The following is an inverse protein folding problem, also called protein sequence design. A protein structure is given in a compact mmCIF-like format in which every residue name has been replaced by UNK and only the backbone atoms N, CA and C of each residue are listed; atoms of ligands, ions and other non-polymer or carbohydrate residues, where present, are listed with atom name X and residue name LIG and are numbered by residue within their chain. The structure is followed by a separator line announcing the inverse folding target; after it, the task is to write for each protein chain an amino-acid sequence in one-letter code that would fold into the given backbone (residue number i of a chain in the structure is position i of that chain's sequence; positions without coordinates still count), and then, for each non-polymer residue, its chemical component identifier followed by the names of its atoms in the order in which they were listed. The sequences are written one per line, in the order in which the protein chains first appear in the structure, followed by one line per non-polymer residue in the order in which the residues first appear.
data_IF_156205925856
#
_entry.id   IF_156205925856
#
_cell.length_a   1.000
_cell.length_b   1.000
_cell.length_c   1.000
_cell.angle_alpha   90.00
_cell.angle_beta   90.00
_cell.angle_gamma   90.00
#
_symmetry.space_group_name_H-M   'P 1'
#
loop_
_entity.id
_entity.type
_entity.pdbx_description
1 polymer ?
#
# COMPACT_ATOMS: atom_id res chain seq x y z
N UNK A 1 46.22 23.30 -20.18
CA UNK A 1 44.56 22.16 -20.30
C UNK A 1 45.16 20.68 -20.17
N UNK A 2 45.96 19.91 -20.72
CA UNK A 2 46.37 18.60 -20.34
C UNK A 2 46.81 17.95 -18.89
N UNK A 3 47.73 18.88 -18.68
CA UNK A 3 48.35 18.66 -17.67
C UNK A 3 47.90 19.14 -16.32
N UNK A 4 46.42 20.27 -16.63
CA UNK A 4 45.67 20.62 -15.44
C UNK A 4 44.59 19.87 -15.28
N UNK A 5 43.97 19.03 -16.43
CA UNK A 5 43.23 17.81 -16.51
C UNK A 5 43.56 16.91 -15.38
N UNK A 6 45.14 16.42 -15.48
CA UNK A 6 45.72 15.57 -15.15
C UNK A 6 45.74 15.92 -13.52
N UNK A 7 45.78 17.24 -13.21
CA UNK A 7 46.85 17.39 -11.79
C UNK A 7 45.30 17.67 -11.19
N UNK A 8 44.01 17.85 -11.39
CA UNK A 8 42.46 18.31 -11.17
C UNK A 8 42.26 16.93 -10.86
N UNK A 9 42.43 16.41 -11.70
CA UNK A 9 41.65 15.25 -11.14
C UNK A 9 42.58 14.24 -10.80
N UNK A 10 43.86 14.50 -10.85
CA UNK A 10 44.54 13.54 -9.91
C UNK A 10 44.85 12.59 -10.48
N UNK A 11 45.08 12.07 -11.64
CA UNK A 11 45.49 11.17 -12.85
C UNK A 11 46.82 11.35 -13.66
N UNK A 12 47.19 10.32 -13.96
CA UNK A 12 48.28 10.09 -14.90
C UNK A 12 47.61 10.23 -16.35
N UNK A 13 48.90 10.71 -17.03
CA UNK A 13 48.52 10.84 -18.62
C UNK A 13 48.11 9.20 -19.17
N UNK A 14 48.81 8.46 -18.55
CA UNK A 14 47.81 6.80 -19.09
C UNK A 14 46.76 7.20 -18.85
N UNK A 15 46.21 7.11 -17.73
CA UNK A 15 44.44 7.03 -17.30
C UNK A 15 43.99 8.04 -17.87
N UNK A 16 44.41 9.16 -18.68
CA UNK A 16 43.56 10.46 -19.58
C UNK A 16 43.94 9.72 -20.78
N UNK A 17 44.59 9.26 -21.09
CA UNK A 17 44.46 8.44 -22.83
C UNK A 17 43.48 7.46 -22.72
N UNK A 18 43.57 6.48 -22.14
CA UNK A 18 42.44 5.54 -22.02
C UNK A 18 41.18 6.00 -21.70
N UNK A 19 40.79 6.76 -21.12
CA UNK A 19 39.52 8.05 -20.79
C UNK A 19 39.20 8.63 -21.94
N UNK A 20 40.32 8.90 -22.90
CA UNK A 20 39.56 9.69 -24.23
C UNK A 20 39.73 8.56 -25.18
N UNK A 21 40.08 7.03 -25.23
CA UNK A 21 40.21 6.51 -26.19
C UNK A 21 41.51 6.80 -27.03
N UNK A 22 42.48 7.35 -26.77
CA UNK A 22 43.75 7.29 -27.63
C UNK A 22 44.82 6.67 -26.36
N UNK A 23 46.28 6.55 -27.65
CA UNK A 23 47.39 6.34 -27.24
C UNK A 23 47.78 6.89 -26.40
N UNK A 24 48.86 6.76 -25.45
CA UNK A 24 49.89 7.43 -24.33
C UNK A 24 50.64 8.32 -24.83
N UNK A 25 51.32 7.97 -26.12
CA UNK A 25 51.98 8.44 -26.75
C UNK A 25 51.47 9.56 -27.91
N UNK A 26 50.18 9.80 -28.08
CA UNK A 26 49.18 10.90 -28.37
C UNK A 26 48.78 11.65 -27.16
N UNK A 27 48.91 11.67 -26.17
CA UNK A 27 48.83 12.64 -24.83
C UNK A 27 50.15 13.09 -24.61
N UNK A 28 51.28 11.94 -24.69
CA UNK A 28 52.83 12.86 -24.43
C UNK A 28 52.89 14.12 -25.33
N UNK A 29 52.76 13.85 -26.91
CA UNK A 29 52.73 14.90 -27.99
C UNK A 29 52.14 16.08 -27.73
N UNK A 30 51.05 16.69 -26.73
CA UNK A 30 50.30 17.22 -26.44
C UNK A 30 51.20 18.53 -25.55
N UNK A 31 51.95 18.11 -24.99
CA UNK A 31 53.48 19.00 -24.60
C UNK A 31 53.55 20.42 -25.33
N UNK A 32 53.28 20.14 -26.46
CA UNK A 32 53.11 21.32 -27.88
C UNK A 32 51.31 21.39 -27.78
N UNK A 33 51.12 22.45 -27.69
CA UNK A 33 49.14 22.69 -27.02
C UNK A 33 48.81 23.04 -28.47
N UNK A 34 49.90 22.96 -30.01
CA UNK A 34 48.95 23.42 -31.47
C UNK A 34 48.85 21.93 -31.72
N UNK A 35 49.11 20.54 -30.86
CA UNK A 35 48.77 19.31 -31.65
C UNK A 35 47.73 18.46 -30.70
N UNK A 36 46.75 19.74 -29.94
CA UNK A 36 45.47 18.99 -29.39
C UNK A 36 44.46 19.25 -30.52
N UNK A 37 43.90 18.31 -30.89
CA UNK A 37 43.25 18.27 -31.83
C UNK A 37 41.74 19.02 -31.19
N UNK A 38 40.44 19.90 -32.06
CA UNK A 38 39.28 20.77 -31.12
C UNK A 38 38.77 20.12 -30.46
N UNK A 39 38.40 18.58 -31.29
CA UNK A 39 37.68 18.08 -30.20
C UNK A 39 37.95 17.50 -28.86
N UNK A 40 39.11 17.14 -28.71
CA UNK A 40 40.43 16.71 -27.69
C UNK A 40 39.97 18.03 -26.49
N UNK A 41 40.27 19.11 -27.12
CA UNK A 41 40.32 20.30 -26.40
C UNK A 41 39.12 20.57 -25.63
N UNK A 42 37.71 20.57 -26.25
CA UNK A 42 36.87 20.44 -25.95
C UNK A 42 36.10 18.92 -24.45
N UNK A 43 36.57 18.20 -25.17
CA UNK A 43 36.22 17.03 -23.89
C UNK A 43 37.29 17.34 -22.89
N UNK A 44 38.50 17.68 -22.74
CA UNK A 44 39.10 18.33 -21.54
C UNK A 44 38.73 18.91 -20.70
N UNK A 45 37.77 20.50 -21.28
CA UNK A 45 37.25 21.25 -20.95
C UNK A 45 35.87 20.81 -20.36
N UNK A 46 35.54 20.22 -21.25
CA UNK A 46 34.22 18.80 -19.84
C UNK A 46 34.32 18.16 -19.18
N UNK A 47 35.13 18.04 -19.04
CA UNK A 47 36.38 17.09 -17.69
C UNK A 47 36.63 17.81 -15.92
N UNK A 48 36.84 18.59 -16.67
CA UNK A 48 37.11 20.15 -15.90
C UNK A 48 35.57 20.47 -15.11
N UNK A 49 34.96 20.89 -16.01
CA UNK A 49 33.50 21.29 -15.69
C UNK A 49 32.63 20.44 -15.17
N UNK A 50 33.28 19.27 -15.38
CA UNK A 50 32.04 18.05 -14.89
C UNK A 50 32.61 17.95 -13.47
N UNK A 51 34.11 17.65 -13.16
CA UNK A 51 35.05 17.93 -11.91
C UNK A 51 34.18 18.71 -11.10
N UNK A 52 34.35 20.07 -11.16
CA UNK A 52 33.80 21.28 -10.81
C UNK A 52 32.44 21.34 -10.41
N UNK A 53 31.30 20.94 -11.30
CA UNK A 53 29.65 20.32 -10.78
C UNK A 53 29.78 19.63 -10.34
N UNK A 54 30.54 17.94 -9.88
CA UNK A 54 31.15 17.35 -8.93
C UNK A 54 31.46 17.60 -7.50
N UNK A 55 31.96 18.37 -7.18
CA UNK A 55 32.48 19.20 -6.17
C UNK A 55 31.72 20.19 -5.79
N UNK A 56 30.84 21.16 -6.45
CA UNK A 56 29.91 21.65 -5.74
C UNK A 56 28.60 20.89 -5.53
N UNK A 57 28.26 19.71 -6.01
CA UNK A 57 27.12 19.30 -5.49
C UNK A 57 27.50 17.98 -4.36
N UNK A 58 28.85 17.76 -4.27
CA UNK A 58 29.38 17.71 -3.32
C UNK A 58 29.17 18.30 -1.78
N UNK A 59 30.43 19.59 -2.16
CA UNK A 59 29.58 20.47 -1.13
C UNK A 59 28.48 21.12 -0.64
N UNK A 60 27.38 20.95 -1.95
CA UNK A 60 25.77 21.07 -0.68
C UNK A 60 25.45 19.92 -0.40
N UNK A 61 26.03 18.63 -0.92
CA UNK A 61 25.48 17.19 0.08
C UNK A 61 26.32 17.37 1.45
N UNK A 62 27.77 17.72 1.38
CA UNK A 62 28.15 17.80 2.97
C UNK A 62 27.77 18.85 3.58
N UNK A 63 27.24 20.02 3.25
CA UNK A 63 26.41 21.55 3.87
C UNK A 63 25.23 20.82 3.88
N UNK A 64 24.78 19.90 3.28
CA UNK A 64 23.30 19.25 4.13
C UNK A 64 23.34 18.15 5.13
N UNK A 65 24.51 17.30 4.99
CA UNK A 65 24.81 16.81 6.18
C UNK A 65 25.38 17.12 7.45
N UNK A 66 26.00 18.25 7.53
CA UNK A 66 26.14 19.18 8.75
C UNK A 66 25.10 20.22 9.06
N UNK A 67 24.26 20.29 8.23
CA UNK A 67 23.13 21.04 8.87
C UNK A 67 22.20 19.74 9.34
N UNK A 68 21.75 18.70 8.84
CA UNK A 68 21.32 17.97 9.62
C UNK A 68 21.94 17.32 10.60
N UNK A 69 23.43 17.12 11.06
CA UNK A 69 24.32 17.08 11.84
C UNK A 69 23.98 17.84 13.37
N UNK A 70 23.54 18.71 12.94
CA UNK A 70 23.43 20.45 13.65
C UNK A 70 21.66 20.05 14.52
N UNK A 71 20.73 18.87 14.45
CA UNK A 71 19.41 18.47 14.29
C UNK A 71 19.02 19.81 13.98
N UNK A 72 18.79 20.37 12.66
CA UNK A 72 18.24 21.78 12.14
C UNK A 72 17.56 21.44 11.81
N UNK A 73 17.30 19.48 11.04
CA UNK A 73 16.24 19.21 10.14
C UNK A 73 14.75 19.51 11.03
N UNK A 74 15.17 18.74 11.98
CA UNK A 74 13.68 18.58 13.34
C UNK A 74 13.68 20.45 13.61
N UNK A 75 13.80 21.14 14.03
CA UNK A 75 14.10 22.61 14.34
C UNK A 75 13.33 23.62 13.75
N UNK A 76 13.69 23.75 12.58
CA UNK A 76 13.63 24.79 11.66
C UNK A 76 12.23 24.30 10.65
N UNK A 77 11.82 23.57 10.41
CA UNK A 77 10.26 23.43 10.37
C UNK A 77 9.48 23.35 11.29
N UNK A 78 9.76 23.29 12.75
CA UNK A 78 8.96 23.22 14.07
C UNK A 78 8.94 24.12 14.45
N UNK A 79 9.86 25.36 13.52
CA UNK A 79 9.23 26.96 14.53
C UNK A 79 8.59 27.41 13.54
N UNK A 80 7.95 27.18 12.38
CA UNK A 80 6.63 28.12 11.64
C UNK A 80 5.53 27.63 12.39
N UNK A 81 5.16 26.12 11.82
CA UNK A 81 4.33 25.31 12.55
C UNK A 81 4.17 24.39 13.57
N UNK A 82 2.67 24.42 14.37
CA UNK A 82 2.52 23.49 15.67
C UNK A 82 3.19 21.99 14.61
N UNK A 83 3.18 21.23 15.89
CA UNK A 83 3.57 19.79 15.75
C UNK A 83 2.58 18.93 15.44
N UNK A 84 1.29 19.35 15.85
CA UNK A 84 -0.02 19.22 15.01
C UNK A 84 -0.45 19.18 14.01
N UNK A 85 0.21 20.72 13.21
CA UNK A 85 -0.11 21.33 11.79
C UNK A 85 0.65 20.13 10.86
N UNK A 86 2.01 19.72 11.52
CA UNK A 86 2.55 19.18 10.53
C UNK A 86 2.66 17.74 10.57
N UNK A 87 1.59 16.97 11.87
CA UNK A 87 0.96 15.57 11.79
C UNK A 87 -0.17 15.58 10.89
N UNK A 88 -1.05 16.45 10.80
CA UNK A 88 -1.99 16.76 9.78
C UNK A 88 -1.57 16.79 8.62
N UNK A 89 -0.38 17.70 8.29
CA UNK A 89 -0.29 17.54 6.50
C UNK A 89 0.10 16.42 6.22
N UNK A 90 1.02 15.69 7.05
CA UNK A 90 1.49 14.47 6.89
C UNK A 90 0.47 13.15 6.47
N UNK A 91 -1.01 13.36 7.47
CA UNK A 91 -1.80 12.68 7.25
C UNK A 91 -2.88 13.00 5.50
N UNK A 92 -2.83 13.97 4.96
CA UNK A 92 -3.11 14.31 4.18
C UNK A 92 -2.12 13.72 3.16
N UNK A 93 -0.87 13.88 3.13
CA UNK A 93 0.05 13.51 2.03
C UNK A 93 -0.04 12.15 2.07
N UNK A 94 -0.43 11.58 3.01
CA UNK A 94 -0.26 9.71 2.85
C UNK A 94 -1.53 9.23 2.43
N UNK A 95 -2.72 10.32 2.14
CA UNK A 95 -4.18 10.07 1.41
C UNK A 95 -3.72 10.09 0.09
N UNK A 96 -2.64 11.76 -0.38
CA UNK A 96 -2.12 11.63 -1.01
C UNK A 96 -1.29 10.67 -2.12
N UNK A 97 -0.92 10.15 -1.46
CA UNK A 97 0.13 8.55 -1.85
C UNK A 97 -0.40 7.57 -2.34
N UNK A 98 -1.31 7.44 -1.06
CA UNK A 98 -2.43 5.83 -1.32
C UNK A 98 -3.66 6.12 -2.57
N UNK A 99 -3.97 6.93 -2.35
CA UNK A 99 -4.91 7.60 -3.43
C UNK A 99 -4.27 7.82 -5.26
N UNK A 100 -2.97 7.95 -4.71
CA UNK A 100 -2.17 8.01 -6.24
C UNK A 100 -2.47 9.71 -6.57
N UNK A 101 -3.34 10.72 -5.93
CA UNK A 101 -3.61 12.34 -6.43
C UNK A 101 -2.39 12.90 -6.32
N UNK A 102 -2.89 13.75 -7.72
CA UNK A 102 -1.88 14.65 -7.59
C UNK A 102 -3.22 16.15 -7.43
N UNK A 103 -2.14 17.30 -6.89
CA UNK A 103 -2.96 19.12 -6.62
C UNK A 103 -4.08 19.00 -7.40
N UNK A 104 -3.92 18.62 -8.79
CA UNK A 104 -4.78 18.96 -9.58
C UNK A 104 -6.09 17.76 -9.74
N UNK A 105 -6.01 16.41 -9.66
CA UNK A 105 -6.73 15.70 -9.40
C UNK A 105 -7.85 15.78 -7.90
N UNK A 106 -6.92 16.59 -6.97
CA UNK A 106 -7.62 16.55 -5.38
C UNK A 106 -8.75 17.96 -5.62
N UNK A 107 -7.90 19.09 -6.79
CA UNK A 107 -8.83 20.36 -6.89
C UNK A 107 -9.94 20.14 -7.42
N UNK A 108 -10.44 19.10 -8.75
CA UNK A 108 -11.45 18.75 -9.37
C UNK A 108 -12.10 17.99 -8.41
N UNK A 109 -11.49 17.10 -7.83
CA UNK A 109 -12.25 16.01 -7.03
C UNK A 109 -13.23 16.86 -5.97
N UNK A 110 -12.32 17.56 -5.13
CA UNK A 110 -13.48 18.47 -4.58
C UNK A 110 -13.80 19.90 -5.06
N UNK A 111 -14.61 19.73 -6.32
CA UNK A 111 -14.54 20.99 -6.76
C UNK A 111 -14.57 22.27 -6.82
N UNK A 112 -13.25 22.30 -6.88
CA UNK A 112 -11.99 23.68 -6.62
C UNK A 112 -11.40 24.46 -7.83
N UNK A 113 -12.09 25.28 -7.88
CA UNK A 113 -11.91 26.25 -9.33
C UNK A 113 -10.22 26.17 -9.57
N UNK A 114 -9.53 25.99 -8.30
CA UNK A 114 -8.01 25.91 -9.05
C UNK A 114 -7.27 25.12 -7.80
N UNK A 115 -6.25 24.70 -8.15
CA UNK A 115 -5.03 23.95 -6.95
C UNK A 115 -4.28 24.57 -5.54
N UNK A 116 -4.36 25.80 -6.59
CA UNK A 116 -3.24 27.03 -5.30
C UNK A 116 -3.26 26.83 -3.57
N UNK A 117 -4.52 27.25 -2.95
CA UNK A 117 -4.66 26.23 -1.91
C UNK A 117 -4.07 25.09 -1.58
N UNK A 118 -4.60 23.76 -2.18
CA UNK A 118 -3.88 22.62 -1.96
C UNK A 118 -2.51 22.65 -2.21
N UNK A 119 -1.89 23.18 -2.60
CA UNK A 119 -0.43 23.32 -3.11
C UNK A 119 0.76 23.92 -2.50
N UNK A 120 -0.37 25.27 -1.64
CA UNK A 120 -0.17 25.87 -0.43
C UNK A 120 -0.13 24.85 0.98
N UNK A 121 -1.36 24.27 0.96
CA UNK A 121 -1.76 23.32 2.23
C UNK A 121 -0.57 22.49 2.57
N UNK A 122 -0.17 21.44 1.36
CA UNK A 122 0.94 20.57 0.86
C UNK A 122 2.09 20.97 1.21
N UNK A 123 2.73 22.34 1.04
CA UNK A 123 3.78 23.06 1.04
C UNK A 123 4.03 23.63 2.18
N UNK A 124 2.96 23.19 3.59
CA UNK A 124 3.25 24.03 4.91
C UNK A 124 3.34 25.67 4.52
N UNK A 125 2.91 26.28 3.80
CA UNK A 125 2.40 27.58 3.63
C UNK A 125 1.36 27.77 4.00
N UNK A 126 0.46 26.78 4.58
CA UNK A 126 -1.20 27.55 4.61
C UNK A 126 -1.65 26.20 5.15
N UNK A 127 -2.04 26.97 6.64
CA UNK A 127 -3.48 26.37 7.51
C UNK A 127 -4.51 25.39 6.68
N UNK A 128 -4.72 24.16 6.52
CA UNK A 128 -6.33 23.67 5.87
C UNK A 128 -7.06 24.38 7.09
N UNK A 129 -8.37 24.74 6.20
CA UNK A 129 -9.26 25.06 7.56
C UNK A 129 -10.73 23.75 7.00
N UNK A 130 -11.60 23.82 8.52
CA UNK A 130 -12.41 22.91 8.88
C UNK A 130 -13.04 22.34 7.51
N UNK A 131 -13.61 23.71 6.52
CA UNK A 131 -14.59 23.20 5.19
C UNK A 131 -13.61 22.43 4.38
N UNK A 132 -12.05 22.57 4.49
CA UNK A 132 -11.56 21.64 3.18
C UNK A 132 -11.60 20.38 3.89
N UNK A 133 -11.30 20.14 5.30
CA UNK A 133 -10.93 19.22 6.00
C UNK A 133 -11.90 18.28 6.00
N UNK A 134 -13.14 18.62 6.25
CA UNK A 134 -14.68 18.03 5.85
C UNK A 134 -14.82 17.76 4.36
N UNK A 135 -14.81 18.35 3.65
CA UNK A 135 -14.76 18.34 2.04
C UNK A 135 -14.17 17.13 1.74
N UNK A 136 -12.52 17.28 2.41
CA UNK A 136 -11.72 16.36 1.69
C UNK A 136 -11.84 14.61 2.48
N UNK A 137 -12.14 14.54 3.53
CA UNK A 137 -12.61 13.85 4.07
C UNK A 137 -14.24 12.93 3.73
N UNK A 138 -15.06 13.57 3.31
CA UNK A 138 -16.28 12.78 3.06
C UNK A 138 -15.63 12.87 1.42
N UNK A 139 -15.12 13.35 0.33
CA UNK A 139 -14.82 13.51 -0.83
C UNK A 139 -14.01 11.93 -1.45
N UNK A 140 -12.65 12.04 -0.11
CA UNK A 140 -12.49 10.67 -0.32
C UNK A 140 -12.52 9.50 0.63
N UNK A 141 -13.96 9.71 1.25
CA UNK A 141 -14.20 8.16 2.01
C UNK A 141 -13.18 8.27 3.29
N UNK A 142 -12.07 9.11 3.75
CA UNK A 142 -11.68 8.95 4.64
C UNK A 142 -11.97 9.25 6.34
N UNK A 143 -11.68 8.52 7.56
CA UNK A 143 -12.31 9.06 8.50
C UNK A 143 -11.56 10.26 9.25
N UNK A 144 -12.84 11.15 9.12
CA UNK A 144 -12.81 12.19 9.51
C UNK A 144 -11.56 12.77 11.25
N UNK A 145 -12.26 11.52 12.05
CA UNK A 145 -11.47 11.39 13.61
C UNK A 145 -10.06 11.44 13.23
N UNK A 146 -9.78 10.45 12.66
CA UNK A 146 -8.38 9.79 12.04
C UNK A 146 -7.72 11.12 11.36
N UNK A 147 -8.00 12.24 10.54
CA UNK A 147 -7.47 13.07 9.59
C UNK A 147 -7.48 14.31 10.49
N UNK A 148 -7.73 14.30 11.82
CA UNK A 148 -8.31 15.53 12.66
C UNK A 148 -6.61 14.81 13.62
N UNK A 149 -7.15 13.63 14.58
CA UNK A 149 -6.33 13.44 15.56
C UNK A 149 -5.26 12.63 15.48
N UNK A 150 -4.95 11.79 14.51
CA UNK A 150 -4.09 10.77 14.07
C UNK A 150 -4.48 9.24 14.90
N UNK A 151 -5.72 9.19 15.40
CA UNK A 151 -6.52 8.08 16.36
C UNK A 151 -7.02 7.07 15.00
N UNK A 152 -6.86 6.10 15.58
CA UNK A 152 -7.43 4.87 14.18
C UNK A 152 -6.87 4.56 13.06
N UNK A 153 -7.79 4.50 12.18
CA UNK A 153 -7.01 3.93 10.65
C UNK A 153 -7.75 4.83 9.37
N UNK A 154 -7.05 5.55 8.49
CA UNK A 154 -7.84 6.49 7.14
C UNK A 154 -8.86 5.73 6.36
N UNK A 155 -9.06 4.60 6.38
CA UNK A 155 -10.02 3.80 5.71
C UNK A 155 -10.75 2.81 6.56
N UNK A 156 -10.96 3.11 8.03
CA UNK A 156 -11.86 2.74 8.81
C UNK A 156 -13.05 3.33 8.32
N UNK A 157 -14.18 2.48 8.22
CA UNK A 157 -15.45 2.89 8.04
C UNK A 157 -16.58 1.94 8.25
N UNK A 158 -17.23 2.55 8.66
CA UNK A 158 -18.77 1.69 9.67
C UNK A 158 -19.94 1.45 8.24
N UNK A 159 -19.53 1.30 7.33
CA UNK A 159 -20.18 0.37 6.20
C UNK A 159 -20.79 -0.66 6.62
N UNK A 160 -20.52 -1.21 7.54
CA UNK A 160 -21.20 -2.71 8.00
C UNK A 160 -21.75 -2.29 9.26
N UNK A 161 -23.17 -2.89 9.26
CA UNK A 161 -23.65 -2.50 10.33
C UNK A 161 -23.61 -3.81 11.19
N UNK A 162 -23.90 -4.67 10.91
CA UNK A 162 -24.34 -5.97 11.58
C UNK A 162 -23.14 -6.38 12.29
N UNK A 163 -23.68 -7.50 13.45
CA UNK A 163 -23.02 -7.79 14.23
C UNK A 163 -22.97 -9.17 14.41
N UNK A 164 -24.60 -9.92 13.39
CA UNK A 164 -24.57 -10.75 13.10
C UNK A 164 -24.44 -11.41 11.52
N UNK A 165 -23.97 -13.00 11.35
CA UNK A 165 -24.41 -12.97 9.93
C UNK A 165 -25.38 -13.02 9.52
N UNK A 166 -26.62 -13.61 10.17
CA UNK A 166 -28.21 -13.25 9.80
C UNK A 166 -28.61 -12.17 8.94
N UNK A 167 -27.72 -10.86 9.79
CA UNK A 167 -28.17 -9.45 9.46
C UNK A 167 -26.98 -9.06 8.29
N UNK A 168 -25.93 -9.42 8.48
CA UNK A 168 -24.97 -9.50 7.61
C UNK A 168 -25.54 -10.11 6.03
N UNK A 169 -26.14 -11.12 6.26
CA UNK A 169 -26.34 -11.74 4.43
C UNK A 169 -27.33 -10.39 4.16
N UNK A 170 -28.17 -9.57 4.79
CA UNK A 170 -29.27 -8.48 4.02
C UNK A 170 -28.34 -7.69 3.30
N UNK A 171 -27.28 -6.76 4.29
CA UNK A 171 -26.46 -6.13 3.87
C UNK A 171 -25.89 -6.44 2.80
N UNK A 172 -25.27 -7.62 2.75
CA UNK A 172 -24.42 -8.26 1.49
C UNK A 172 -24.77 -8.09 0.28
N UNK A 173 -26.38 -7.68 0.11
CA UNK A 173 -26.83 -7.79 -1.18
C UNK A 173 -26.87 -6.17 -2.01
N UNK A 174 -26.71 -5.62 -0.72
CA UNK A 174 -26.33 -4.03 -1.53
C UNK A 174 -25.24 -3.67 -1.82
N UNK A 175 -24.19 -4.62 -1.66
CA UNK A 175 -22.70 -4.19 -1.77
C UNK A 175 -22.62 -4.39 -3.44
N UNK A 176 -21.14 -4.23 -4.17
CA UNK A 176 -21.27 -4.11 -5.54
C UNK A 176 -20.28 -5.65 -5.52
N UNK A 177 -19.24 -5.81 -4.53
CA UNK A 177 -18.34 -6.71 -4.72
C UNK A 177 -17.74 -7.34 -2.82
N UNK A 178 -17.95 -8.60 -2.86
CA UNK A 178 -17.87 -8.80 -1.96
C UNK A 178 -16.05 -10.02 -1.82
N UNK A 179 -15.33 -10.42 -1.45
CA UNK A 179 -13.86 -10.64 -0.96
C UNK A 179 -13.84 -11.60 0.19
N UNK A 180 -13.22 -12.97 0.23
CA UNK A 180 -13.16 -13.67 1.32
C UNK A 180 -11.37 -13.83 1.03
N UNK A 181 -10.70 -13.01 2.05
CA UNK A 181 -9.46 -12.87 1.94
C UNK A 181 -8.93 -14.20 3.47
N UNK A 182 -8.02 -14.79 2.85
CA UNK A 182 -6.79 -15.44 3.68
C UNK A 182 -5.19 -14.82 3.39
N UNK A 183 -4.65 -15.40 4.28
CA UNK A 183 -3.38 -15.26 4.80
C UNK A 183 -2.65 -16.62 4.18
N UNK A 184 -1.16 -16.62 3.16
CA UNK A 184 -0.93 -17.95 2.44
C UNK A 184 -0.25 -18.70 3.45
N UNK A 185 0.25 -18.33 4.91
CA UNK A 185 0.37 -18.77 5.59
C UNK A 185 -0.51 -19.80 6.44
N UNK A 186 -1.63 -19.59 6.00
CA UNK A 186 -3.05 -20.81 6.81
C UNK A 186 -3.27 -20.30 8.38
N UNK A 187 -2.34 -19.35 8.97
CA UNK A 187 -2.13 -19.56 10.35
C UNK A 187 -2.96 -18.03 10.97
N UNK A 188 -3.40 -17.12 9.37
CA UNK A 188 -4.24 -15.91 10.40
C UNK A 188 -5.66 -16.33 10.16
N UNK A 189 -6.83 -15.78 10.62
CA UNK A 189 -8.00 -16.07 10.48
C UNK A 189 -8.82 -15.50 9.08
N UNK A 190 -9.12 -15.82 8.23
CA UNK A 190 -10.24 -15.74 7.18
C UNK A 190 -11.03 -14.52 7.34
N UNK A 191 -11.22 -13.32 6.80
CA UNK A 191 -11.73 -12.25 6.85
C UNK A 191 -13.00 -12.05 5.52
N UNK A 192 -13.75 -11.01 5.63
CA UNK A 192 -14.68 -10.60 4.69
C UNK A 192 -14.32 -9.21 4.64
N UNK A 193 -14.20 -9.05 3.53
CA UNK A 193 -13.80 -7.31 2.73
C UNK A 193 -15.03 -7.26 1.94
N UNK A 194 -15.73 -5.95 1.83
CA UNK A 194 -17.23 -5.55 1.20
C UNK A 194 -16.72 -4.14 0.18
N UNK A 195 -17.16 -4.07 -0.64
CA UNK A 195 -16.89 -2.84 -1.02
C UNK A 195 -18.39 -2.52 -2.25
N UNK A 196 -18.89 -1.11 -1.63
CA UNK A 196 -19.76 -0.53 -2.31
C UNK A 196 -20.06 -0.15 -3.67
N UNK A 197 -20.76 0.59 -4.41
CA UNK A 197 -20.75 1.77 -5.21
C UNK A 197 -19.74 2.87 -5.62
N UNK A 198 -19.81 3.30 -4.22
CA UNK A 198 -18.89 4.55 -4.30
C UNK A 198 -17.01 4.09 -3.89
N UNK A 199 -16.43 3.09 -4.43
CA UNK A 199 -15.64 2.21 -3.49
C UNK A 199 -15.42 2.25 -2.46
N UNK A 200 -16.48 2.85 -1.28
CA UNK A 200 -16.01 2.66 0.08
C UNK A 200 -16.13 0.87 0.63
N UNK A 201 -14.83 1.04 1.93
CA UNK A 201 -14.64 -0.39 2.09
C UNK A 201 -15.01 -0.61 3.07
N UNK A 202 -15.74 -1.68 3.27
CA UNK A 202 -16.10 -2.29 4.62
C UNK A 202 -15.29 -3.28 5.39
N UNK A 203 -14.62 -3.68 6.51
CA UNK A 203 -14.28 -5.30 7.07
C UNK A 203 -14.94 -5.51 7.91
N UNK A 204 -15.85 -6.82 7.69
CA UNK A 204 -16.28 -7.51 8.67
C UNK A 204 -16.05 -7.59 9.86
N UNK A 205 -16.42 -7.75 10.79
CA UNK A 205 -15.85 -7.80 12.29
C UNK A 205 -15.58 -9.48 12.45
N UNK A 206 -16.55 -10.42 12.29
CA UNK A 206 -16.18 -11.80 11.78
C UNK A 206 -14.92 -12.23 11.41
N UNK A 207 -14.41 -13.59 12.45
CA UNK A 207 -13.09 -13.70 12.26
C UNK A 207 -13.30 -15.22 11.56
N UNK A 208 -12.63 -15.71 10.72
CA UNK A 208 -13.08 -17.37 10.45
C UNK A 208 -11.99 -18.06 10.34
N UNK A 209 -12.07 -19.54 11.08
CA UNK A 209 -10.79 -20.44 11.84
C UNK A 209 -10.59 -21.33 10.37
N UNK A 210 -10.17 -20.75 9.30
CA UNK A 210 -10.24 -21.58 8.19
C UNK A 210 -7.91 -21.49 8.16
N UNK A 211 -7.69 -22.73 9.00
CA UNK A 211 -6.39 -22.31 9.19
C UNK A 211 -5.76 -23.70 9.84
N UNK A 212 -4.36 -24.04 9.62
CA UNK A 212 -3.84 -25.47 9.98
C UNK A 212 -3.95 -25.35 12.08
N UNK A 213 -3.52 -24.35 12.59
CA UNK A 213 -3.57 -23.86 13.94
C UNK A 213 -4.85 -23.64 14.26
N UNK A 214 -6.01 -23.53 13.95
CA UNK A 214 -7.16 -23.13 14.75
C UNK A 214 -7.93 -24.43 15.55
N UNK A 215 -8.33 -24.20 16.73
CA UNK A 215 -8.83 -24.88 17.26
C UNK A 215 -10.83 -24.86 16.55
N UNK A 216 -10.92 -26.05 16.52
CA UNK A 216 -12.29 -26.03 15.60
C UNK A 216 -13.34 -26.33 16.50
N UNK A 217 -13.78 -25.38 17.60
CA UNK A 217 -15.05 -25.82 18.63
C UNK A 217 -16.40 -25.52 18.33
N UNK A 218 -17.02 -25.50 19.23
CA UNK A 218 -18.81 -25.85 18.63
C UNK A 218 -18.83 -24.11 18.12
N UNK A 219 -18.37 -22.82 18.44
CA UNK A 219 -18.80 -21.46 18.05
C UNK A 219 -17.90 -21.76 16.60
N UNK A 220 -16.95 -21.55 16.74
CA UNK A 220 -15.97 -22.05 15.13
C UNK A 220 -16.37 -22.69 13.77
N UNK A 221 -17.26 -24.19 14.24
CA UNK A 221 -18.14 -24.76 13.48
C UNK A 221 -19.11 -24.07 12.82
N UNK A 222 -20.03 -23.43 13.90
CA UNK A 222 -20.84 -22.62 13.45
C UNK A 222 -20.71 -21.66 12.60
N UNK A 223 -19.57 -20.77 13.12
CA UNK A 223 -18.66 -19.76 12.17
C UNK A 223 -18.56 -20.12 10.68
N UNK A 224 -17.99 -21.13 10.79
CA UNK A 224 -17.48 -21.71 9.34
C UNK A 224 -18.51 -22.17 8.10
N UNK A 225 -19.36 -22.66 8.73
CA UNK A 225 -20.70 -23.43 8.41
C UNK A 225 -21.56 -21.71 7.34
N UNK A 226 -21.59 -20.80 8.79
CA UNK A 226 -22.69 -19.46 8.43
C UNK A 226 -21.84 -19.39 7.03
N UNK A 227 -20.26 -19.00 7.11
CA UNK A 227 -19.21 -18.39 5.79
C UNK A 227 -19.75 -19.48 4.67
N UNK A 228 -20.13 -21.03 4.37
CA UNK A 228 -20.44 -21.80 3.84
C UNK A 228 -21.38 -21.38 3.37
N UNK A 229 -22.40 -20.92 3.84
CA UNK A 229 -23.74 -21.06 3.70
C UNK A 229 -23.45 -19.17 3.03
N UNK A 230 -22.77 -18.20 3.19
CA UNK A 230 -23.14 -16.99 2.91
C UNK A 230 -22.50 -16.85 1.20
N UNK A 231 -21.14 -17.90 1.65
CA UNK A 231 -20.55 -17.77 -0.06
C UNK A 231 -21.13 -18.84 -0.99
N UNK A 232 -22.53 -19.73 -1.06
CA UNK A 232 -23.17 -20.19 -1.49
C UNK A 232 -24.12 -19.18 -1.98
N UNK A 233 -24.77 -18.55 -0.85
CA UNK A 233 -25.66 -17.34 -1.36
C UNK A 233 -25.28 -16.47 -2.33
N UNK A 234 -23.87 -16.25 -2.25
CA UNK A 234 -23.31 -14.87 -3.43
C UNK A 234 -21.79 -15.33 -4.17
N UNK A 235 -22.32 -16.61 -4.32
CA UNK A 235 -21.09 -17.56 -5.19
C UNK A 235 -20.96 -16.42 -6.50
N UNK A 236 -21.20 -16.14 -6.87
CA UNK A 236 -20.93 -15.46 -8.34
C UNK A 236 -20.77 -13.53 -8.34
N UNK A 237 -20.63 -13.24 -6.73
CA UNK A 237 -20.22 -11.78 -6.57
C UNK A 237 -19.06 -12.03 -5.39
N UNK A 238 -18.46 -12.89 -5.05
CA UNK A 238 -17.86 -13.35 -3.98
C UNK A 238 -16.25 -13.92 -5.20
N UNK A 239 -15.24 -12.75 -4.43
CA UNK A 239 -13.88 -13.54 -5.21
C UNK A 239 -13.42 -13.69 -3.51
N UNK A 240 -13.04 -14.77 -3.96
CA UNK A 240 -11.54 -15.78 -2.94
C UNK A 240 -10.63 -15.13 -3.25
N UNK A 241 -9.77 -14.73 -2.20
CA UNK A 241 -7.91 -14.24 -2.50
C UNK A 241 -7.19 -14.39 -1.18
N UNK A 242 -5.83 -14.54 -2.05
CA UNK A 242 -4.74 -14.93 -0.54
C UNK A 242 -3.61 -14.36 -0.82
N UNK A 243 -3.49 -13.93 0.22
CA UNK A 243 -2.28 -12.69 0.10
C UNK A 243 -1.18 -13.10 1.27
N UNK A 244 0.48 -12.56 1.07
CA UNK A 244 1.22 -12.68 1.73
C UNK A 244 1.10 -12.16 2.83
N UNK A 245 1.84 -12.50 3.97
CA UNK A 245 1.82 -12.05 5.38
C UNK A 245 1.23 -10.43 5.29
N UNK A 246 2.52 -9.80 4.72
CA UNK A 246 2.36 -8.39 4.93
C UNK A 246 1.52 -7.22 4.20
N UNK A 247 1.07 -7.55 2.76
CA UNK A 247 0.26 -7.62 2.56
C UNK A 247 -1.17 -8.16 3.30
N UNK A 248 -1.59 -9.31 3.31
CA UNK A 248 -2.29 -9.38 4.42
C UNK A 248 -2.57 -8.31 5.77
N UNK A 249 -1.63 -8.67 6.64
CA UNK A 249 -1.83 -7.14 7.54
C UNK A 249 -1.55 -6.06 7.13
N UNK A 250 -1.60 -5.45 5.95
CA UNK A 250 -1.18 -4.05 5.85
C UNK A 250 -2.70 -3.94 5.58
N UNK A 251 -3.74 -4.70 4.67
CA UNK A 251 -4.87 -4.97 4.37
C UNK A 251 -6.33 -4.90 5.61
N UNK A 252 -5.70 -5.52 6.95
CA UNK A 252 -6.30 -5.98 7.79
C UNK A 252 -6.07 -3.82 8.65
N UNK A 253 -5.06 -3.70 8.71
CA UNK A 253 -4.69 -2.28 8.84
C UNK A 253 -5.67 -1.32 8.94
N UNK A 254 -6.38 -1.43 7.78
CA UNK A 254 -6.76 -0.31 7.34
C UNK A 254 -6.20 1.22 7.16
N UNK A 255 -4.91 0.90 7.07
CA UNK A 255 -3.85 1.83 6.80
C UNK A 255 -3.38 2.85 5.71
N UNK A 256 -3.53 1.47 4.68
CA UNK A 256 -3.21 1.38 3.39
C UNK A 256 -4.86 1.53 2.40
N UNK A 257 -4.61 1.96 1.89
CA UNK A 257 -6.12 1.98 0.57
C UNK A 257 -5.98 0.31 0.30
N UNK A 258 -7.02 -0.55 0.84
CA UNK A 258 -7.69 -1.65 0.37
C UNK A 258 -7.26 -1.92 -1.26
N UNK A 259 -8.08 -1.09 -1.84
CA UNK A 259 -8.15 -1.33 -3.29
C UNK A 259 -6.89 -1.96 -3.74
N UNK A 260 -5.54 -0.84 -3.53
CA UNK A 260 -4.16 -0.92 -3.99
C UNK A 260 -3.93 -2.41 -3.82
N UNK A 261 -4.32 -3.39 -2.54
CA UNK A 261 -3.79 -4.03 -2.18
C UNK A 261 -4.49 -5.62 -2.79
N UNK A 262 -6.04 -5.34 -2.45
CA UNK A 262 -7.23 -6.30 -2.99
C UNK A 262 -6.33 -6.50 -4.78
N UNK A 263 -6.07 -5.70 -5.53
CA UNK A 263 -5.66 -6.03 -6.95
C UNK A 263 -4.59 -6.88 -6.90
N UNK A 264 -4.06 -6.57 -5.94
CA UNK A 264 -2.59 -7.48 -6.08
C UNK A 264 -2.65 -9.13 -5.72
N UNK A 265 -4.04 -9.12 -4.90
CA UNK A 265 -4.35 -10.25 -4.36
C UNK A 265 -4.64 -11.68 -5.40
N UNK A 266 -4.37 -12.82 -4.94
CA UNK A 266 -4.05 -14.15 -6.08
C UNK A 266 -5.30 -14.81 -5.65
N UNK A 267 -5.89 -15.66 -6.38
CA UNK A 267 -7.12 -16.70 -6.52
C UNK A 267 -6.77 -17.71 -5.35
N UNK A 268 -7.59 -17.88 -4.36
CA UNK A 268 -7.67 -18.61 -3.79
C UNK A 268 -8.07 -19.79 -3.77
N UNK A 269 -7.30 -21.07 -4.89
CA UNK A 269 -8.24 -21.87 -4.98
C UNK A 269 -8.50 -22.90 -4.11
N UNK A 270 -8.01 -22.96 -2.74
CA UNK A 270 -7.94 -23.21 -1.77
C UNK A 270 -9.72 -23.46 -1.00
N UNK A 271 -9.85 -21.88 -0.73
CA UNK A 271 -11.26 -21.17 -0.44
C UNK A 271 -12.03 -22.07 -1.23
N UNK A 272 -12.15 -21.86 -2.78
CA UNK A 272 -13.06 -22.29 -3.70
C UNK A 272 -12.87 -23.58 -3.55
N UNK A 273 -12.50 -24.58 -3.56
CA UNK A 273 -11.98 -25.99 -3.44
C UNK A 273 -13.26 -26.10 -1.96
N UNK A 274 -12.40 -25.73 -0.83
CA UNK A 274 -13.31 -25.98 0.37
C UNK A 274 -14.91 -25.88 -0.18
N UNK A 275 -15.27 -24.29 -0.34
CA UNK A 275 -16.65 -24.02 -0.31
C UNK A 275 -17.48 -24.74 -1.54
N UNK A 276 -16.75 -25.16 -2.98
CA UNK A 276 -17.28 -26.59 -3.85
C UNK A 276 -17.22 -28.03 -2.98
N UNK A 277 -16.84 -27.96 -2.12
CA UNK A 277 -16.46 -29.19 -0.95
C UNK A 277 -16.19 -30.75 -1.90
N UNK A 278 -14.81 -29.99 -2.46
CA UNK A 278 -14.26 -31.32 -3.10
C UNK A 278 -13.11 -31.59 -1.99
N UNK A 279 -13.66 -33.11 -2.13
CA UNK A 279 -12.79 -34.02 -1.20
C UNK A 279 -11.53 -34.30 -2.02
N UNK A 280 -11.31 -34.30 -3.05
CA UNK A 280 -10.32 -34.60 -3.75
C UNK A 280 -8.76 -33.54 -3.58
N UNK A 281 -9.16 -32.92 -3.01
CA UNK A 281 -8.16 -32.35 -3.16
C UNK A 281 -7.26 -31.98 -1.61
N UNK A 282 -7.65 -33.35 -0.92
CA UNK A 282 -6.98 -33.32 0.35
C UNK A 282 -5.26 -33.57 0.52
N UNK A 283 -4.94 -34.21 -0.51
CA UNK A 283 -3.43 -34.38 -0.74
C UNK A 283 -3.16 -33.16 -0.92
N UNK A 284 -3.38 -31.95 -1.74
CA UNK A 284 -2.84 -30.69 -1.98
C UNK A 284 -2.64 -29.61 -0.81
N UNK A 285 -3.91 -30.05 -0.20
CA UNK A 285 -4.37 -28.81 1.22
C UNK A 285 -4.26 -29.47 2.63
N UNK A 286 -4.51 -30.82 2.78
CA UNK A 286 -3.99 -31.20 4.26
C UNK A 286 -5.09 -31.42 4.95
N UNK A 287 -4.66 -32.44 5.88
CA UNK A 287 -6.01 -32.68 6.92
C UNK A 287 -6.82 -31.73 7.05
N UNK A 288 -6.35 -30.31 7.88
CA UNK A 288 -7.01 -29.78 8.25
C UNK A 288 -8.16 -29.37 7.30
N UNK A 289 -7.79 -28.69 5.87
CA UNK A 289 -8.88 -28.56 4.91
C UNK A 289 -10.44 -30.02 4.96
N UNK A 290 -9.98 -30.89 4.69
CA UNK A 290 -10.59 -32.17 5.02
C UNK A 290 -11.65 -31.94 6.98
N UNK A 291 -11.10 -31.88 7.45
CA UNK A 291 -11.99 -31.55 8.75
C UNK A 291 -12.54 -30.29 8.45
N UNK A 292 -12.61 -29.28 7.72
CA UNK A 292 -13.67 -28.62 7.78
C UNK A 292 -14.46 -28.69 6.77
N UNK A 293 -14.16 -29.40 5.60
CA UNK A 293 -15.43 -29.90 4.52
C UNK A 293 -16.32 -31.07 5.55
N UNK A 294 -15.68 -32.00 6.41
CA UNK A 294 -16.29 -32.39 7.75
C UNK A 294 -17.27 -31.82 8.18
N UNK A 295 -16.69 -30.87 8.83
CA UNK A 295 -17.35 -29.45 9.86
C UNK A 295 -18.69 -29.03 9.45
N UNK A 296 -18.14 -29.04 7.68
CA UNK A 296 -19.72 -28.22 7.17
C UNK A 296 -20.63 -29.03 7.21
N UNK A 297 -20.38 -30.36 6.34
CA UNK A 297 -21.60 -31.36 6.04
C UNK A 297 -22.23 -31.57 7.37
N UNK A 298 -21.51 -32.49 8.38
CA UNK A 298 -22.15 -32.33 9.73
C UNK A 298 -23.17 -31.29 10.41
N UNK A 299 -22.41 -29.93 10.65
CA UNK A 299 -23.13 -29.38 11.00
C UNK A 299 -24.58 -28.97 10.41
N UNK A 300 -24.47 -28.81 8.87
CA UNK A 300 -25.89 -28.70 8.00
C UNK A 300 -26.53 -29.52 8.13
N UNK A 301 -26.29 -30.95 8.20
CA UNK A 301 -26.95 -32.16 8.69
C UNK A 301 -27.84 -31.93 10.04
N UNK A 302 -27.02 -31.57 10.76
CA UNK A 302 -27.39 -31.57 11.87
C UNK A 302 -27.95 -30.30 11.96
N UNK A 303 -28.34 -29.04 11.45
CA UNK A 303 -29.14 -27.93 11.50
C UNK A 303 -30.17 -28.67 10.38
N UNK A 304 -30.64 -29.54 9.67
CA UNK A 304 -31.28 -29.42 8.51
C UNK A 304 -32.26 -30.85 9.61
N UNK A 305 -31.91 -31.51 10.29
CA UNK A 305 -32.32 -32.58 11.03
C UNK A 305 -32.97 -31.65 12.34
N UNK A 306 -32.37 -30.52 12.64
CA UNK A 306 -33.35 -29.39 14.35
C UNK A 306 -34.43 -28.42 13.53
N UNK A 307 -34.41 -28.57 12.05
CA UNK A 307 -35.54 -28.12 11.40
C UNK A 307 -36.41 -28.56 10.92
N UNK A 308 -36.30 -30.04 10.71
CA UNK A 308 -37.49 -31.11 10.46
C UNK A 308 -38.15 -31.46 11.85
N UNK A 309 -37.64 -31.77 12.90
CA UNK A 309 -37.90 -31.58 14.22
C UNK A 309 -38.65 -31.01 14.94
N UNK A 310 -38.29 -29.18 14.22
CA UNK A 310 -39.30 -27.82 14.52
C UNK A 310 -40.69 -27.88 14.34
N UNK A 311 -40.59 -28.22 12.58
CA UNK A 311 -41.48 -28.21 11.63
C UNK A 311 -42.48 -29.52 11.85
N UNK A 312 -41.98 -30.85 12.52
CA UNK A 312 -43.21 -31.70 12.95
C UNK A 312 -43.92 -31.95 14.12
N UNK A 313 -43.98 -30.83 14.71
CA UNK A 313 -44.45 -30.36 15.78
C UNK A 313 -45.56 -29.68 16.21
N UNK A 314 -45.76 -29.16 14.81
CA UNK A 314 -47.08 -28.47 14.05
C UNK A 314 -48.12 -29.46 13.65
#
# INVERSE_FOLDING_TARGET
MFKEVCNTLGMSRTELAEKLGLSKTTIDSWSDSSRISKTAKVALELMLENYKLRSTIKNFQDGFASLNSYNLGENMMNNVFSKDHNDLINRINHIFNELKLSEITCSRAMGESNYAKINQILNFKMYPDFDFLEKFALRFKINHNWLLTGEGSPFASDLIKSNFNSQFIKEAEEFDRIYIVTSKNNLDHTRIIVINRNNEFGLYQTYFCIGSNFIMEARECSDLCDLYEFYQKFKYKISCLEFNEDDYRKLLSLKYYPKNILDRGQTSYMLFDLFDLREDDKERYGEFFEKCINIIKSTLKDRENRRIERNGIN
#
